data_IF_184804671663
#
_entry.id   IF_184804671663
#
_cell.length_a   1.000
_cell.length_b   1.000
_cell.length_c   1.000
_cell.angle_alpha   90.00
_cell.angle_beta   90.00
_cell.angle_gamma   90.00
#
_symmetry.space_group_name_H-M   'P 1'
#
loop_
_entity.id
_entity.type
_entity.pdbx_description
1 polymer ?
#
# COMPACT_ATOMS: atom_id res chain seq x y z
N UNK A 1 13.32 -33.85 38.68
CA UNK A 1 14.04 -33.75 37.13
C UNK A 1 12.82 -33.40 36.75
N UNK A 2 12.40 -32.35 36.70
CA UNK A 2 11.22 -31.32 35.86
C UNK A 2 11.56 -30.71 35.15
N UNK A 3 11.26 -31.36 33.74
CA UNK A 3 11.25 -31.08 32.42
C UNK A 3 10.24 -29.93 32.19
N UNK A 4 10.90 -28.54 31.91
CA UNK A 4 10.29 -27.49 31.31
C UNK A 4 9.73 -27.79 29.83
N UNK A 5 8.68 -28.17 30.19
CA UNK A 5 7.73 -28.05 29.16
C UNK A 5 7.47 -26.75 28.28
N UNK A 6 8.35 -26.42 27.40
CA UNK A 6 7.96 -25.05 26.66
C UNK A 6 6.10 -25.12 26.49
N UNK A 7 5.89 -23.65 26.42
CA UNK A 7 4.35 -23.63 26.46
C UNK A 7 4.16 -22.96 24.92
N UNK A 8 2.81 -23.56 24.67
CA UNK A 8 2.63 -23.71 23.33
C UNK A 8 2.62 -22.29 22.51
N UNK A 9 3.85 -22.46 21.40
CA UNK A 9 3.96 -21.33 20.43
C UNK A 9 2.63 -20.85 19.75
N UNK A 10 2.34 -18.96 20.27
CA UNK A 10 1.68 -18.64 19.66
C UNK A 10 1.15 -19.06 18.21
N UNK A 11 0.59 -19.79 17.86
CA UNK A 11 0.13 -20.08 16.35
C UNK A 11 -0.98 -19.34 16.22
N UNK A 12 -1.02 -17.73 16.24
CA UNK A 12 -1.72 -17.02 15.11
C UNK A 12 -1.94 -15.70 15.64
N UNK A 13 -1.19 -14.60 15.83
CA UNK A 13 -1.52 -13.42 15.66
C UNK A 13 -0.20 -12.19 16.37
N UNK A 14 0.84 -12.76 16.69
CA UNK A 14 1.81 -11.98 17.42
C UNK A 14 3.42 -12.19 17.25
N UNK A 15 3.49 -12.11 16.15
CA UNK A 15 5.09 -11.70 15.68
C UNK A 15 5.44 -10.34 15.63
N UNK A 16 5.25 -9.47 17.01
CA UNK A 16 5.67 -7.67 16.30
C UNK A 16 6.78 -7.54 15.58
N UNK A 17 7.86 -8.26 15.22
CA UNK A 17 8.54 -7.86 14.17
C UNK A 17 7.87 -7.54 12.70
N UNK A 18 7.04 -8.52 12.41
CA UNK A 18 6.20 -8.59 11.26
C UNK A 18 5.21 -7.83 11.62
N UNK A 19 4.78 -7.53 12.24
CA UNK A 19 3.42 -6.39 12.49
C UNK A 19 4.36 -5.21 11.93
N UNK A 20 5.67 -4.96 12.92
CA UNK A 20 6.24 -3.97 12.63
C UNK A 20 6.80 -3.65 11.26
N UNK A 21 7.26 -4.74 10.96
CA UNK A 21 8.05 -4.53 9.37
C UNK A 21 6.41 -4.15 8.39
N UNK A 22 5.46 -4.79 8.42
CA UNK A 22 4.32 -4.67 7.92
C UNK A 22 3.75 -2.53 7.70
N UNK A 23 4.15 -2.53 9.18
CA UNK A 23 3.86 -0.94 9.04
C UNK A 23 4.52 -0.30 8.44
N UNK A 24 5.88 -0.46 8.60
CA UNK A 24 6.64 0.31 8.20
C UNK A 24 6.48 0.15 6.48
N UNK A 25 6.53 -0.59 5.69
CA UNK A 25 6.07 -1.00 4.62
C UNK A 25 4.97 0.24 3.89
N UNK A 26 3.90 -0.39 4.89
CA UNK A 26 2.89 0.51 4.39
C UNK A 26 3.28 2.39 4.41
N UNK A 27 3.95 2.59 5.58
CA UNK A 27 4.88 4.04 5.52
C UNK A 27 5.27 4.59 4.35
N UNK A 28 6.54 3.71 4.02
CA UNK A 28 7.46 3.94 3.02
C UNK A 28 6.28 3.78 1.66
N UNK A 29 4.52 3.06 1.47
CA UNK A 29 4.13 3.13 0.59
C UNK A 29 3.45 4.36 0.24
N UNK A 30 3.10 4.79 0.97
CA UNK A 30 2.19 6.32 1.72
C UNK A 30 3.22 7.35 0.94
N UNK A 31 4.61 7.43 1.40
CA UNK A 31 5.69 8.38 1.45
C UNK A 31 5.60 8.31 -0.01
N UNK A 32 6.15 7.23 -0.53
CA UNK A 32 6.04 7.15 -2.37
C UNK A 32 5.33 7.71 -3.11
N UNK A 33 3.82 7.41 -3.18
CA UNK A 33 2.42 7.60 -3.46
C UNK A 33 2.53 9.22 -3.47
N UNK A 34 2.50 10.05 -2.30
CA UNK A 34 2.64 11.44 -2.08
C UNK A 34 3.81 12.06 -2.64
N UNK A 35 5.05 11.39 -3.95
CA UNK A 35 5.45 12.18 -4.60
C UNK A 35 5.91 11.82 -5.87
N UNK A 36 4.32 10.55 -6.37
CA UNK A 36 4.14 10.76 -7.64
C UNK A 36 3.50 12.37 -8.19
N UNK A 37 4.02 12.30 -9.64
CA UNK A 37 3.42 13.30 -10.61
C UNK A 37 1.91 13.42 -10.83
N UNK A 38 1.45 14.62 -10.98
CA UNK A 38 -0.04 14.89 -11.50
C UNK A 38 -1.36 14.26 -10.43
N UNK A 39 -1.76 13.77 -10.85
CA UNK A 39 -2.95 13.00 -10.29
C UNK A 39 -3.18 11.60 -9.96
N UNK A 40 -1.95 10.96 -9.56
CA UNK A 40 -1.57 9.92 -9.51
C UNK A 40 -1.25 9.47 -7.63
N UNK A 41 -0.93 10.91 -6.87
CA UNK A 41 -1.02 10.66 -5.50
C UNK A 41 -2.64 10.45 -5.21
N UNK A 42 -3.27 10.96 -5.90
CA UNK A 42 -5.16 10.91 -5.44
C UNK A 42 -5.75 9.38 -5.61
N UNK A 43 -5.35 9.43 -6.78
CA UNK A 43 -6.08 8.09 -7.05
C UNK A 43 -5.30 6.71 -6.79
N UNK A 44 -4.13 6.74 -6.00
CA UNK A 44 -3.81 5.22 -5.18
C UNK A 44 -3.67 5.39 -4.29
N UNK A 45 -4.05 6.86 -3.61
CA UNK A 45 -4.45 7.50 -2.02
C UNK A 45 -5.61 6.81 -1.78
N UNK A 46 -6.76 7.24 -2.53
CA UNK A 46 -8.18 6.28 -2.69
C UNK A 46 -8.43 4.96 -2.92
N UNK A 47 -7.67 4.13 -3.76
CA UNK A 47 -7.58 2.63 -3.94
C UNK A 47 -6.70 2.07 -2.51
N UNK A 48 -5.71 2.82 -2.23
CA UNK A 48 -4.90 2.38 -0.72
C UNK A 48 -6.69 2.63 0.63
N UNK A 49 -7.04 3.34 0.27
CA UNK A 49 -7.85 3.73 1.41
C UNK A 49 -8.51 2.44 2.37
N UNK A 50 -8.48 2.23 3.51
CA UNK A 50 -9.48 0.81 4.21
C UNK A 50 -10.29 1.21 4.23
N UNK A 51 -11.23 2.44 3.70
CA UNK A 51 -12.84 2.27 3.37
C UNK A 51 -12.57 1.53 2.30
N UNK A 52 -12.03 0.95 1.56
CA UNK A 52 -12.38 0.42 0.59
C UNK A 52 -13.62 0.74 -0.46
N UNK A 53 -13.30 2.29 -0.84
CA UNK A 53 -14.16 3.18 -1.86
C UNK A 53 -14.52 2.09 -3.31
N UNK A 54 -15.68 2.34 -3.68
CA UNK A 54 -16.17 1.97 -4.87
C UNK A 54 -15.59 2.82 -6.19
N UNK A 55 -15.29 1.97 -7.20
CA UNK A 55 -14.72 3.07 -8.33
C UNK A 55 -15.46 3.97 -8.99
N UNK A 56 -16.78 3.88 -8.86
CA UNK A 56 -18.14 5.07 -8.51
C UNK A 56 -17.45 6.02 -8.11
N UNK A 57 -17.04 5.19 -6.35
CA UNK A 57 -16.85 6.61 -5.75
C UNK A 57 -15.59 7.29 -6.13
N UNK A 58 -14.47 6.68 -6.12
CA UNK A 58 -13.33 7.33 -6.72
C UNK A 58 -13.03 7.79 -7.90
N UNK A 59 -14.12 7.70 -9.13
CA UNK A 59 -14.75 8.52 -10.20
C UNK A 59 -14.79 9.44 -9.71
N UNK A 60 -15.67 9.75 -8.99
CA UNK A 60 -16.93 11.38 -8.90
C UNK A 60 -15.98 11.88 -7.89
N UNK A 61 -15.43 11.91 -6.95
CA UNK A 61 -14.26 11.91 -6.10
C UNK A 61 -13.36 12.90 -6.58
N UNK A 62 -12.74 12.04 -7.63
CA UNK A 62 -11.65 12.82 -8.50
C UNK A 62 -12.27 13.49 -9.69
N UNK A 63 -13.32 13.45 -9.90
CA UNK A 63 -14.13 14.39 -11.06
C UNK A 63 -13.47 14.09 -12.63
N UNK A 64 -13.86 12.06 -12.39
CA UNK A 64 -13.49 11.58 -13.83
C UNK A 64 -14.53 10.83 -13.89
N UNK A 65 -14.42 10.19 -15.47
CA UNK A 65 -15.33 9.18 -15.86
C UNK A 65 -15.29 7.80 -14.98
N UNK A 66 -15.87 6.81 -14.48
CA UNK A 66 -15.45 5.70 -14.22
C UNK A 66 -14.70 4.96 -15.16
N UNK A 67 -15.17 4.84 -16.67
CA UNK A 67 -14.34 4.31 -17.83
C UNK A 67 -12.95 4.75 -17.93
N UNK A 68 -12.27 5.82 -17.58
CA UNK A 68 -11.16 5.83 -17.38
C UNK A 68 -10.39 5.47 -16.56
N UNK A 69 -10.47 4.98 -15.22
CA UNK A 69 -10.26 4.47 -13.98
C UNK A 69 -9.06 3.53 -14.59
N UNK A 70 -9.47 2.44 -15.54
CA UNK A 70 -8.84 1.69 -15.68
C UNK A 70 -6.93 1.79 -16.65
N UNK A 71 -7.27 2.79 -17.32
CA UNK A 71 -5.88 3.13 -17.56
C UNK A 71 -5.19 4.20 -16.82
N UNK A 72 -5.95 5.30 -16.08
CA UNK A 72 -5.35 5.65 -15.35
C UNK A 72 -4.43 5.19 -13.87
N UNK A 73 -5.53 4.23 -13.52
CA UNK A 73 -4.90 3.38 -12.67
C UNK A 73 -3.35 2.22 -13.14
N UNK A 74 -3.31 1.70 -14.68
CA UNK A 74 -2.22 1.71 -15.15
C UNK A 74 -1.58 2.37 -15.36
N UNK A 75 -1.42 3.89 -15.49
CA UNK A 75 -0.39 4.98 -15.82
C UNK A 75 0.49 4.94 -14.79
N UNK A 76 -0.41 5.31 -12.93
CA UNK A 76 -0.36 5.24 -12.14
C UNK A 76 0.79 4.33 -11.23
N UNK A 77 0.60 3.43 -11.53
CA UNK A 77 1.10 2.38 -11.06
C UNK A 77 2.44 1.83 -11.81
N UNK A 78 2.18 2.18 -12.95
CA UNK A 78 3.57 2.37 -13.89
C UNK A 78 4.56 3.57 -13.52
N UNK A 79 4.07 4.60 -13.03
CA UNK A 79 4.90 5.94 -12.12
C UNK A 79 5.68 5.44 -10.71
N UNK A 80 4.72 5.01 -9.83
CA UNK A 80 4.72 4.00 -8.71
C UNK A 80 6.10 3.27 -8.96
N UNK A 81 5.81 1.85 -9.68
CA UNK A 81 7.21 1.23 -10.46
C UNK A 81 7.82 1.85 -10.34
N UNK A 82 7.78 2.72 -11.55
CA UNK A 82 9.41 3.83 -11.97
C UNK A 82 10.30 4.52 -10.68
N UNK A 83 9.51 5.01 -9.54
CA UNK A 83 10.08 5.54 -8.63
C UNK A 83 10.23 4.81 -7.42
N UNK A 84 9.99 3.50 -7.18
CA UNK A 84 10.58 2.92 -6.29
C UNK A 84 11.80 1.61 -6.84
N UNK A 85 11.70 1.74 -8.09
CA UNK A 85 12.77 1.01 -8.51
C UNK A 85 14.17 2.01 -8.53
N UNK A 86 13.65 3.31 -9.08
CA UNK A 86 15.14 4.43 -8.29
C UNK A 86 15.76 4.17 -6.55
N UNK A 87 14.69 4.03 -6.10
CA UNK A 87 14.94 4.29 -4.56
C UNK A 87 15.90 3.16 -3.89
N UNK A 88 15.19 1.56 -4.71
CA UNK A 88 15.99 0.42 -4.41
C UNK A 88 16.67 0.15 -4.84
N UNK A 89 17.49 0.97 -6.00
CA UNK A 89 18.99 1.10 -6.93
C UNK A 89 20.13 1.78 -6.23
N UNK A 90 19.14 2.91 -5.01
CA UNK A 90 20.03 4.08 -4.52
C UNK A 90 20.75 3.98 -3.04
N UNK A 91 19.88 2.73 -2.54
CA UNK A 91 19.99 1.71 -0.84
C UNK A 91 20.83 0.71 -1.31
#
# INVERSE_FOLDING_TARGET
ETALTCEPADVGGHDPERLALVAAHRRALRDAVRRLPGRCPGLLTALLSPRDPTYREIARELGISQGCLGPERSRCLGCLRRLLAAEVAAG
#
